data_IF_496530809929
#
_entry.id   IF_496530809929
#
_cell.length_a   1.000
_cell.length_b   1.000
_cell.length_c   1.000
_cell.angle_alpha   90.00
_cell.angle_beta   90.00
_cell.angle_gamma   90.00
#
_symmetry.space_group_name_H-M   'P 1'
#
loop_
_entity.id
_entity.type
_entity.pdbx_description
1 polymer ?
#
# COMPACT_ATOMS: atom_id res chain seq x y z
N UNK A 1 -14.24 -13.50 17.40
CA UNK A 1 -14.04 -13.31 15.96
C UNK A 1 -14.14 -11.59 15.62
N UNK A 2 -15.57 -11.17 15.37
CA UNK A 2 -15.76 -10.25 15.08
C UNK A 2 -14.51 -8.80 15.99
N UNK A 3 -15.43 -9.76 17.46
CA UNK A 3 -14.68 -8.29 18.10
C UNK A 3 -13.50 -8.38 18.76
N UNK A 4 -12.42 -9.71 18.48
CA UNK A 4 -11.16 -9.62 17.93
C UNK A 4 -10.59 -8.73 17.13
N UNK A 5 -11.52 -8.86 16.03
CA UNK A 5 -10.78 -7.94 14.50
C UNK A 5 -11.26 -6.67 14.73
N UNK A 6 -12.02 -6.38 15.89
CA UNK A 6 -12.64 -5.12 15.95
C UNK A 6 -11.23 -4.28 16.94
N UNK A 7 -10.99 -4.84 18.05
CA UNK A 7 -9.86 -4.73 18.81
C UNK A 7 -8.59 -4.25 18.00
N UNK A 8 -8.45 -5.53 17.13
CA UNK A 8 -6.96 -5.30 16.23
C UNK A 8 -7.17 -4.34 15.52
N UNK A 9 -7.97 -3.87 14.76
CA UNK A 9 -8.35 -2.58 13.94
C UNK A 9 -8.11 -0.82 15.26
N UNK A 10 -8.46 -1.05 16.07
CA UNK A 10 -8.48 0.02 17.24
C UNK A 10 -6.57 -0.12 17.87
N UNK A 11 -6.64 -0.88 18.20
CA UNK A 11 -5.02 -1.17 18.74
C UNK A 11 -3.80 -0.84 17.78
N UNK A 12 -4.03 -1.97 16.91
CA UNK A 12 -2.97 -2.22 15.85
C UNK A 12 -3.00 -1.17 14.42
N UNK A 13 -4.70 -0.91 14.24
CA UNK A 13 -4.88 -0.79 12.79
C UNK A 13 -4.06 -1.74 11.61
N UNK A 14 -3.88 -3.07 12.34
CA UNK A 14 -3.49 -4.16 10.98
C UNK A 14 -4.26 -5.45 11.90
N UNK A 15 -3.86 -6.75 10.88
CA UNK A 15 -4.11 -7.86 11.33
C UNK A 15 -3.67 -8.96 10.48
N UNK A 16 -3.58 -9.77 11.05
CA UNK A 16 -3.07 -11.28 9.77
C UNK A 16 -4.13 -11.64 8.99
N UNK A 17 -4.32 -12.07 8.11
CA UNK A 17 -5.27 -13.20 7.56
C UNK A 17 -4.59 -14.40 6.52
N UNK A 18 -5.48 -15.62 7.14
CA UNK A 18 -5.14 -16.80 7.19
C UNK A 18 -5.78 -17.43 6.46
N UNK A 19 -5.84 -18.64 5.80
CA UNK A 19 -6.74 -19.36 4.64
C UNK A 19 -7.50 -18.91 3.75
N UNK A 20 -6.68 -18.02 3.02
CA UNK A 20 -7.04 -17.01 1.79
C UNK A 20 -7.14 -17.93 0.43
N UNK A 21 -6.57 -19.10 0.38
CA UNK A 21 -6.31 -20.09 -0.53
C UNK A 21 -5.97 -19.87 -1.49
N UNK A 22 -4.86 -18.43 -1.66
CA UNK A 22 -3.90 -18.15 -2.58
C UNK A 22 -2.36 -18.62 -2.76
N UNK A 23 -2.89 -19.87 -1.29
CA UNK A 23 -1.08 -20.15 -1.81
C UNK A 23 -0.26 -20.07 -2.51
N UNK A 24 -0.43 -21.54 -4.08
CA UNK A 24 0.23 -21.60 -4.77
C UNK A 24 0.30 -20.19 -5.95
N UNK A 25 -0.77 -19.24 -5.92
CA UNK A 25 -0.47 -17.73 -6.92
C UNK A 25 0.37 -17.05 -6.26
N UNK A 26 0.48 -17.04 -4.92
CA UNK A 26 1.40 -16.28 -3.72
C UNK A 26 2.35 -16.76 -4.52
N UNK A 27 3.14 -17.96 -4.49
CA UNK A 27 4.50 -18.87 -5.03
C UNK A 27 4.68 -18.21 -6.44
N UNK A 28 3.99 -18.48 -7.20
CA UNK A 28 4.25 -17.96 -8.43
C UNK A 28 4.63 -16.55 -8.74
N UNK A 29 3.66 -15.79 -8.15
CA UNK A 29 4.04 -14.23 -7.87
C UNK A 29 5.40 -14.03 -7.28
N UNK A 30 5.99 -14.99 -6.21
CA UNK A 30 6.86 -14.17 -5.82
C UNK A 30 8.21 -14.99 -6.65
N UNK A 31 8.21 -15.98 -7.64
CA UNK A 31 9.38 -16.38 -8.57
C UNK A 31 9.26 -15.38 -9.68
N UNK A 32 8.06 -14.75 -10.42
CA UNK A 32 8.25 -13.31 -11.04
C UNK A 32 8.81 -12.22 -10.67
N UNK A 33 8.51 -12.17 -9.30
CA UNK A 33 8.69 -10.80 -9.14
C UNK A 33 10.85 -10.76 -8.78
N UNK A 34 10.90 -11.54 -8.10
CA UNK A 34 12.36 -12.37 -8.03
C UNK A 34 13.24 -12.13 -9.37
N UNK A 35 12.52 -13.12 -10.27
CA UNK A 35 13.11 -12.96 -11.80
C UNK A 35 13.00 -11.65 -12.45
N UNK A 36 12.16 -10.63 -11.82
CA UNK A 36 12.18 -9.14 -12.74
C UNK A 36 13.61 -8.53 -12.43
N UNK A 37 13.64 -8.58 -10.69
CA UNK A 37 14.57 -7.45 -10.06
C UNK A 37 15.65 -8.19 -10.30
N UNK A 38 15.95 -9.74 -10.63
CA UNK A 38 17.17 -10.12 -10.71
C UNK A 38 17.54 -10.14 -12.34
N UNK A 39 16.62 -9.22 -13.08
CA UNK A 39 16.51 -8.72 -14.16
C UNK A 39 17.88 -8.37 -14.57
N UNK A 40 18.86 -8.28 -15.90
CA UNK A 40 19.79 -7.02 -16.39
C UNK A 40 18.63 -5.55 -15.95
N UNK A 41 19.79 -4.33 -16.02
CA UNK A 41 18.84 -2.86 -15.85
C UNK A 41 18.64 -2.93 -17.02
N UNK A 42 18.85 -3.18 -17.82
CA UNK A 42 18.78 -2.23 -19.68
C UNK A 42 16.77 -2.62 -19.40
N UNK A 43 16.78 -3.68 -19.20
CA UNK A 43 15.21 -4.49 -18.97
C UNK A 43 14.05 -3.73 -17.94
N UNK A 44 14.67 -3.29 -17.00
CA UNK A 44 13.76 -2.74 -15.79
C UNK A 44 13.55 -1.31 -16.34
N UNK A 45 15.08 -0.55 -16.74
CA UNK A 45 14.92 0.93 -17.10
C UNK A 45 14.23 0.62 -18.38
N UNK A 46 14.13 -0.30 -19.16
CA UNK A 46 13.28 0.22 -20.60
C UNK A 46 11.59 0.08 -19.85
N UNK A 47 11.04 -0.18 -18.67
CA UNK A 47 9.75 -0.13 -18.66
C UNK A 47 9.99 1.36 -17.46
N UNK A 48 10.86 1.98 -17.54
CA UNK A 48 10.57 2.68 -16.49
C UNK A 48 9.54 3.86 -16.11
N UNK A 49 9.26 4.30 -15.00
CA UNK A 49 8.03 5.27 -14.69
C UNK A 49 8.54 6.47 -15.04
N UNK A 50 8.14 7.54 -15.31
CA UNK A 50 8.31 9.18 -15.69
C UNK A 50 7.13 9.96 -15.60
N UNK A 51 7.40 11.46 -15.74
CA UNK A 51 6.55 12.08 -14.87
C UNK A 51 5.31 12.47 -15.28
N UNK A 52 4.59 11.64 -17.20
CA UNK A 52 3.41 11.81 -17.76
C UNK A 52 2.96 10.43 -16.85
N UNK A 53 3.91 9.28 -16.73
CA UNK A 53 3.10 8.08 -16.23
C UNK A 53 3.48 7.40 -15.08
N UNK A 54 3.13 7.38 -13.77
CA UNK A 54 3.67 7.11 -12.42
C UNK A 54 3.57 5.53 -12.35
N UNK A 55 3.76 5.22 -13.56
CA UNK A 55 3.65 3.45 -13.60
C UNK A 55 4.40 2.47 -14.16
N UNK A 56 5.04 1.33 -13.54
CA UNK A 56 6.14 0.47 -14.42
C UNK A 56 7.44 0.52 -12.92
N UNK A 57 8.34 0.61 -13.16
CA UNK A 57 9.95 0.21 -12.85
C UNK A 57 10.34 1.77 -12.14
N UNK A 58 11.13 1.41 -10.76
CA UNK A 58 11.39 2.67 -10.15
C UNK A 58 12.69 2.64 -9.29
N UNK A 59 13.43 3.45 -9.19
CA UNK A 59 14.44 2.51 -7.94
C UNK A 59 15.24 4.42 -7.56
N UNK A 60 14.06 5.48 -6.92
CA UNK A 60 14.54 6.64 -6.84
C UNK A 60 13.43 7.62 -5.92
N UNK A 61 12.82 6.62 -5.56
CA UNK A 61 11.70 6.61 -4.77
C UNK A 61 12.13 7.83 -3.68
N UNK A 62 11.63 9.10 -3.39
CA UNK A 62 11.38 9.84 -2.12
C UNK A 62 10.47 9.53 -1.23
N UNK A 63 10.84 9.64 0.59
CA UNK A 63 10.01 9.52 1.50
C UNK A 63 10.45 11.14 2.20
N UNK A 64 10.02 11.78 2.18
CA UNK A 64 10.48 12.69 3.01
C UNK A 64 11.67 13.49 2.94
N UNK A 65 11.61 13.35 1.71
CA UNK A 65 13.09 13.96 0.72
C UNK A 65 14.49 13.35 1.03
N UNK A 66 13.78 12.29 1.06
CA UNK A 66 15.67 11.11 1.08
C UNK A 66 14.75 10.02 0.32
N UNK A 67 16.05 9.59 -0.09
CA UNK A 67 15.61 8.06 -1.07
C UNK A 67 15.98 7.14 -0.31
N UNK A 68 14.28 6.02 -0.60
CA UNK A 68 14.48 4.66 -0.15
C UNK A 68 15.69 4.06 -0.96
N UNK A 69 15.56 2.90 0.26
CA UNK A 69 16.59 2.01 -0.73
C UNK A 69 15.93 0.86 -1.03
N UNK A 70 15.05 1.06 -1.92
CA UNK A 70 14.50 0.62 -2.84
C UNK A 70 14.14 0.41 -4.40
N UNK A 71 14.11 -0.85 -4.89
CA UNK A 71 13.28 -0.73 -5.94
C UNK A 71 12.27 -1.14 -6.54
N UNK A 72 10.92 -0.54 -7.19
CA UNK A 72 10.13 -0.94 -7.70
C UNK A 72 9.45 -0.87 -8.58
N UNK A 73 7.80 -2.00 -8.89
CA UNK A 73 7.37 -2.03 -9.91
C UNK A 73 5.56 -1.97 -9.71
N UNK A 74 5.44 -1.22 -10.59
CA UNK A 74 4.13 -0.69 -10.06
C UNK A 74 3.20 -0.47 -11.17
N UNK A 75 1.83 -1.14 -10.76
CA UNK A 75 0.46 -1.52 -12.16
C UNK A 75 -0.52 -1.50 -11.34
N UNK A 76 -1.41 -0.88 -12.16
CA UNK A 76 -2.72 -0.97 -12.05
C UNK A 76 -3.98 -1.53 -12.17
N UNK A 77 -5.09 -1.84 -12.35
CA UNK A 77 -6.03 -2.89 -13.08
C UNK A 77 -5.63 -3.28 -14.61
N UNK A 78 -5.25 -4.04 -14.35
CA UNK A 78 -4.70 -4.98 -16.07
C UNK A 78 -6.39 -5.24 -16.63
N UNK A 79 -6.85 -5.29 -16.50
CA UNK A 79 -8.44 -6.22 -17.00
C UNK A 79 -9.33 -5.18 -17.46
N UNK A 80 -9.11 -3.83 -17.23
CA UNK A 80 -9.94 -2.84 -17.45
C UNK A 80 -8.97 -1.92 -19.03
N UNK A 81 -8.95 -2.23 -19.68
CA UNK A 81 -8.36 -1.42 -21.40
C UNK A 81 -8.13 0.09 -20.46
N UNK A 82 -8.84 0.90 -19.97
CA UNK A 82 -8.77 2.38 -19.49
C UNK A 82 -7.47 2.58 -18.71
N UNK A 83 -7.21 1.29 -17.65
CA UNK A 83 -6.40 1.74 -16.82
C UNK A 83 -4.77 0.79 -17.46
N UNK A 84 -5.62 -0.42 -18.23
CA UNK A 84 -4.33 -0.72 -18.53
C UNK A 84 -3.38 -0.76 -19.18
N UNK A 85 -3.75 0.26 -20.53
CA UNK A 85 -2.89 0.95 -21.26
C UNK A 85 -1.81 1.73 -21.02
N UNK A 86 -1.91 2.15 -19.35
CA UNK A 86 -0.82 2.87 -18.79
C UNK A 86 -0.12 1.81 -18.06
N UNK A 87 -0.15 0.53 -17.98
CA UNK A 87 0.94 -0.69 -17.57
C UNK A 87 1.84 -0.18 -18.25
N UNK A 88 3.01 -0.59 -17.72
CA UNK A 88 4.56 -0.51 -18.36
C UNK A 88 4.57 -2.01 -18.63
N UNK A 89 4.32 -3.34 -19.30
CA UNK A 89 4.71 -4.53 -18.99
C UNK A 89 6.42 -4.34 -19.85
N UNK A 90 7.21 -5.35 -19.46
CA UNK A 90 8.34 -5.75 -19.97
C UNK A 90 8.18 -6.73 -21.41
N UNK A 91 9.18 -6.39 -22.41
CA UNK A 91 8.65 -7.26 -23.73
C UNK A 91 9.00 -8.45 -23.39
N UNK A 92 8.40 -9.09 -23.90
CA UNK A 92 8.28 -10.89 -24.13
C UNK A 92 8.32 -11.45 -22.81
N UNK A 93 6.84 -10.88 -22.01
CA UNK A 93 6.95 -11.27 -20.86
C UNK A 93 5.52 -11.75 -20.69
N UNK A 94 4.59 -12.48 -21.12
CA UNK A 94 3.35 -13.29 -21.28
C UNK A 94 3.41 -13.97 -19.99
N UNK A 95 4.45 -14.76 -19.01
CA UNK A 95 4.12 -15.21 -17.88
C UNK A 95 4.30 -14.20 -16.81
N UNK A 96 5.02 -13.47 -16.96
CA UNK A 96 5.07 -12.11 -15.85
C UNK A 96 3.66 -11.40 -15.70
N UNK A 97 3.25 -10.83 -17.23
CA UNK A 97 2.40 -10.05 -17.00
C UNK A 97 0.81 -11.03 -17.03
N UNK A 98 0.94 -12.67 -17.36
CA UNK A 98 -0.43 -13.66 -16.99
C UNK A 98 -0.46 -13.50 -15.28
N UNK A 99 0.23 -13.76 -14.55
CA UNK A 99 0.76 -14.00 -13.06
C UNK A 99 0.28 -13.01 -13.02
N UNK A 100 0.91 -11.83 -12.92
CA UNK A 100 0.26 -10.34 -12.16
C UNK A 100 -1.26 -10.23 -12.44
N UNK A 101 -1.70 -11.11 -13.52
CA UNK A 101 -3.00 -10.25 -13.73
C UNK A 101 -4.23 -11.29 -13.09
N UNK A 102 -3.93 -12.53 -13.20
CA UNK A 102 -4.68 -13.48 -11.59
C UNK A 102 -4.36 -13.03 -10.11
N UNK A 103 -3.12 -12.53 -9.99
CA UNK A 103 -2.79 -11.95 -8.69
C UNK A 103 -3.65 -10.55 -8.38
N UNK A 104 -3.80 -9.89 -9.19
CA UNK A 104 -4.70 -8.57 -8.92
C UNK A 104 -5.96 -9.08 -9.02
N UNK A 105 -6.36 -10.01 -9.91
CA UNK A 105 -8.15 -10.32 -9.93
C UNK A 105 -8.32 -10.96 -7.93
N UNK A 106 -6.98 -11.86 -7.56
CA UNK A 106 -7.40 -12.46 -6.38
C UNK A 106 -7.57 -11.63 -5.49
N UNK A 107 -6.39 -10.70 -5.34
CA UNK A 107 -6.17 -9.44 -4.77
C UNK A 107 -7.59 -8.57 -4.36
N UNK A 108 -8.31 -7.61 -5.43
CA UNK A 108 -9.31 -7.39 -5.26
C UNK A 108 -10.21 -8.30 -5.00
N UNK A 109 -10.22 -9.50 -5.14
CA UNK A 109 -12.00 -10.25 -4.29
C UNK A 109 -11.54 -10.38 -3.40
N UNK A 110 -10.22 -10.45 -2.39
CA UNK A 110 -9.96 -10.88 -1.11
C UNK A 110 -10.20 -9.43 -0.27
N UNK A 111 -9.51 -8.20 -1.15
CA UNK A 111 -9.69 -7.50 -0.26
C UNK A 111 -11.06 -6.71 -0.18
N UNK A 112 -12.51 -6.59 -1.24
CA UNK A 112 -13.50 -6.80 -0.90
C UNK A 112 -14.09 -7.34 -0.09
N UNK A 113 -14.00 -8.86 0.24
CA UNK A 113 -14.00 -9.37 1.53
C UNK A 113 -13.75 -9.07 2.70
N UNK A 114 -12.46 -8.57 2.76
CA UNK A 114 -11.21 -8.16 3.78
C UNK A 114 -12.90 -6.86 4.38
N UNK A 115 -12.48 -5.78 3.85
CA UNK A 115 -12.97 -5.19 3.75
C UNK A 115 -14.61 -5.16 4.18
N UNK A 116 -15.45 -5.90 3.67
CA UNK A 116 -17.17 -6.47 4.17
C UNK A 116 -16.87 -6.69 5.42
N UNK A 117 -15.76 -7.57 6.47
CA UNK A 117 -15.51 -8.19 7.53
C UNK A 117 -15.26 -6.84 8.57
N UNK A 118 -14.26 -5.81 8.23
CA UNK A 118 -14.11 -5.21 8.95
C UNK A 118 -15.37 -4.38 9.41
N UNK A 119 -16.08 -3.81 7.78
CA UNK A 119 -16.82 -3.32 8.76
C UNK A 119 -18.28 -4.47 9.21
N UNK A 120 -18.41 -5.53 9.02
CA UNK A 120 -19.20 -6.30 9.60
C UNK A 120 -18.61 -5.93 11.08
N UNK A 121 -17.30 -6.14 11.52
CA UNK A 121 -16.75 -5.81 12.92
C UNK A 121 -17.02 -4.50 13.55
N UNK A 122 -16.87 -3.28 12.87
CA UNK A 122 -17.76 -2.13 13.13
C UNK A 122 -18.92 -1.94 13.43
N UNK A 123 -20.19 -2.33 12.77
CA UNK A 123 -21.26 -2.21 12.63
C UNK A 123 -21.03 -3.21 14.08
N UNK A 124 -20.94 -4.85 14.40
CA UNK A 124 -21.21 -5.25 15.83
C UNK A 124 -20.91 -4.52 16.88
N UNK A 125 -20.05 -3.65 16.80
CA UNK A 125 -18.81 -3.17 17.83
C UNK A 125 -19.55 -1.65 18.24
N UNK A 126 -20.25 -1.01 17.55
CA UNK A 126 -21.46 0.13 17.78
C UNK A 126 -22.32 0.21 17.89
N UNK A 127 -22.99 -1.18 17.51
CA UNK A 127 -24.31 -1.49 17.19
C UNK A 127 -25.06 -0.38 16.05
N UNK A 128 -24.55 0.11 14.80
CA UNK A 128 -24.40 1.01 14.38
C UNK A 128 -25.48 0.15 13.04
N UNK A 129 -26.36 0.85 12.58
CA UNK A 129 -26.90 0.51 11.61
C UNK A 129 -26.28 1.09 10.30
N UNK A 130 -24.67 0.41 9.98
CA UNK A 130 -23.75 1.60 9.06
C UNK A 130 -24.38 0.92 7.31
N UNK A 131 -24.76 1.92 6.49
CA UNK A 131 -24.26 1.69 5.50
C UNK A 131 -22.76 1.15 4.18
N UNK A 132 -22.48 0.26 4.74
CA UNK A 132 -20.82 0.28 4.12
C UNK A 132 -21.04 0.24 2.68
N UNK A 133 -21.80 0.26 2.45
CA UNK A 133 -21.68 0.73 0.77
C UNK A 133 -21.30 2.30 0.46
N UNK A 134 -21.16 3.09 1.17
CA UNK A 134 -20.65 4.34 1.15
C UNK A 134 -18.73 4.81 1.09
N UNK A 135 -18.69 3.22 1.72
CA UNK A 135 -17.04 3.44 1.73
C UNK A 135 -16.56 1.68 1.21
N UNK A 136 -16.85 1.30 -0.13
CA UNK A 136 -16.48 0.48 -0.54
C UNK A 136 -15.45 0.98 -1.13
N UNK A 137 -14.21 0.18 -1.76
CA UNK A 137 -12.61 0.61 -2.11
C UNK A 137 -13.47 0.36 -4.07
N UNK A 138 -12.43 0.28 -4.80
CA UNK A 138 -12.73 0.25 -5.85
C UNK A 138 -11.32 -0.38 -6.98
N UNK A 139 -11.80 -1.44 -7.12
CA UNK A 139 -10.54 -2.25 -8.11
C UNK A 139 -10.36 -1.25 -9.16
N UNK A 140 -10.55 -0.56 -10.15
CA UNK A 140 -10.07 0.27 -10.77
C UNK A 140 -9.25 0.98 -10.38
N UNK A 141 -9.04 1.85 -9.34
CA UNK A 141 -8.25 2.85 -8.59
C UNK A 141 -7.63 2.22 -7.66
N UNK A 142 -7.15 0.93 -6.71
CA UNK A 142 -6.53 0.04 -6.80
C UNK A 142 -5.26 0.05 -7.60
N UNK A 143 -3.97 -0.69 -6.96
CA UNK A 143 -3.32 -1.45 -7.48
C UNK A 143 -2.21 -2.07 -6.80
N UNK A 144 -0.92 -2.34 -7.49
CA UNK A 144 -0.41 -3.64 -7.25
C UNK A 144 1.60 -2.67 -6.77
N UNK A 145 1.56 -3.28 -6.21
CA UNK A 145 3.19 -2.73 -6.09
C UNK A 145 4.16 -3.60 -5.86
N UNK A 146 5.14 -4.31 -6.69
CA UNK A 146 6.26 -5.16 -6.57
C UNK A 146 7.51 -4.63 -5.59
N UNK A 147 7.96 -4.91 -4.41
CA UNK A 147 9.20 -4.29 -3.96
C UNK A 147 10.38 -4.98 -3.80
N UNK A 148 11.19 -4.72 -4.29
CA UNK A 148 13.02 -5.36 -3.77
C UNK A 148 13.66 -3.98 -3.07
N UNK A 149 13.94 -4.34 -1.86
CA UNK A 149 15.07 -3.99 -0.61
C UNK A 149 16.21 -4.37 -0.96
N UNK A 150 17.32 -4.35 -2.08
CA UNK A 150 18.17 -4.42 -1.90
C UNK A 150 19.20 -4.23 -0.56
N UNK A 151 20.25 -5.52 -0.47
CA UNK A 151 21.31 -5.23 0.53
C UNK A 151 22.21 -4.04 0.10
N UNK A 152 21.86 -2.96 0.20
CA UNK A 152 22.46 -1.31 0.12
C UNK A 152 21.76 -0.93 -1.13
N UNK A 153 22.56 -0.15 -1.75
CA UNK A 153 21.70 1.19 -2.94
C UNK A 153 21.05 0.68 -3.68
N UNK A 154 19.88 0.17 -4.35
CA UNK A 154 19.71 0.20 -5.26
C UNK A 154 20.15 0.67 -7.06
N UNK A 155 20.36 1.96 -7.18
CA UNK A 155 20.63 2.47 -7.69
C UNK A 155 22.43 2.45 -7.81
N UNK A 156 23.53 2.24 -9.06
CA UNK A 156 24.55 2.24 -9.50
C UNK A 156 25.64 3.38 -9.10
N UNK A 157 26.77 3.31 -8.04
CA UNK A 157 27.62 4.21 -8.23
C UNK A 157 27.42 5.31 -9.33
N UNK A 158 27.55 4.57 -10.18
CA UNK A 158 28.18 5.65 -11.48
C UNK A 158 26.64 6.56 -12.01
N UNK A 159 25.32 6.46 -11.23
CA UNK A 159 24.13 7.03 -11.62
C UNK A 159 24.00 7.79 -10.35
N UNK A 160 24.44 7.82 -9.39
CA UNK A 160 24.36 8.36 -8.06
C UNK A 160 23.90 10.06 -8.01
N UNK A 161 24.81 10.30 -9.39
CA UNK A 161 25.21 11.99 -9.30
C UNK A 161 23.95 12.96 -9.45
N UNK A 162 24.25 14.11 -8.59
CA UNK A 162 22.84 15.07 -8.40
C UNK A 162 20.77 13.96 -7.94
N UNK A 163 21.54 12.45 -7.04
CA UNK A 163 20.50 12.05 -6.58
C UNK A 163 20.45 12.77 -5.13
N UNK A 164 19.13 12.71 -4.32
CA UNK A 164 18.85 12.63 -2.55
C UNK A 164 19.90 11.78 -2.26
N UNK A 165 20.36 11.82 -1.00
CA UNK A 165 21.11 10.74 -0.36
C UNK A 165 20.09 9.90 0.12
N UNK A 166 20.82 8.56 0.63
CA UNK A 166 19.35 7.78 1.14
C UNK A 166 18.96 8.08 2.51
N UNK A 167 17.93 8.07 2.87
CA UNK A 167 17.73 7.38 4.44
C UNK A 167 17.99 6.52 5.45
N UNK A 168 17.64 6.72 6.56
CA UNK A 168 18.53 5.73 7.53
C UNK A 168 17.02 4.64 7.28
N UNK A 169 16.26 4.50 6.81
CA UNK A 169 15.07 3.53 6.29
C UNK A 169 15.45 2.90 5.23
N UNK A 170 14.92 1.21 4.70
CA UNK A 170 14.98 1.26 3.36
C UNK A 170 13.71 2.12 2.57
N UNK A 171 12.31 2.18 3.73
CA UNK A 171 11.31 2.53 3.31
C UNK A 171 11.17 4.17 4.52
N UNK A 172 10.65 4.81 4.41
CA UNK A 172 10.62 6.47 5.84
C UNK A 172 9.39 5.88 6.20
N UNK A 173 9.02 6.38 7.15
CA UNK A 173 8.06 5.95 7.85
C UNK A 173 6.27 6.89 7.58
N UNK A 174 5.30 5.82 7.05
CA UNK A 174 4.12 6.58 6.63
C UNK A 174 2.97 5.56 6.78
N UNK A 175 1.43 6.34 6.40
CA UNK A 175 1.00 5.44 6.71
C UNK A 175 0.36 5.16 4.87
N UNK A 176 -0.41 4.27 4.27
CA UNK A 176 -1.51 4.42 3.28
C UNK A 176 -2.24 5.15 3.27
N UNK A 177 -2.70 5.54 1.61
CA UNK A 177 -4.20 6.73 1.48
C UNK A 177 -4.95 5.80 1.67
N UNK A 178 -5.13 4.23 1.22
CA UNK A 178 -6.33 3.96 0.93
C UNK A 178 -7.56 3.67 1.82
N UNK A 179 -7.87 2.45 1.30
CA UNK A 179 -8.95 1.78 2.29
C UNK A 179 -8.38 0.87 3.31
N UNK A 180 -7.54 0.17 2.80
CA UNK A 180 -6.53 -0.99 3.43
C UNK A 180 -6.32 -1.51 2.09
N UNK A 181 -4.80 -1.88 3.15
CA UNK A 181 -3.88 -2.90 2.15
C UNK A 181 -3.50 -4.44 1.98
N UNK A 182 -3.71 -5.01 1.04
CA UNK A 182 -2.61 -6.65 1.16
C UNK A 182 -1.32 -6.64 1.27
N UNK A 183 -0.80 -6.94 1.91
CA UNK A 183 1.02 -6.94 2.20
C UNK A 183 1.06 -8.29 2.16
N UNK A 184 1.56 -9.01 1.01
CA UNK A 184 2.62 -10.43 0.87
C UNK A 184 4.13 -9.45 1.63
N UNK A 185 4.54 -10.23 2.12
CA UNK A 185 5.98 -10.03 2.48
C UNK A 185 6.84 -11.42 2.84
N UNK A 186 7.95 -11.93 2.31
CA UNK A 186 8.83 -12.78 1.88
C UNK A 186 9.36 -13.10 4.07
N UNK A 187 10.43 -14.02 4.24
CA UNK A 187 10.43 -14.81 5.22
C UNK A 187 11.30 -13.55 6.06
N UNK A 188 12.63 -12.54 5.54
CA UNK A 188 13.42 -11.55 5.79
C UNK A 188 12.84 -11.16 6.63
N UNK A 189 11.86 -10.32 6.81
CA UNK A 189 11.09 -9.45 8.30
C UNK A 189 11.40 -8.13 7.90
N UNK A 190 11.88 -7.29 8.64
CA UNK A 190 12.23 -5.61 8.83
C UNK A 190 11.19 -4.75 8.18
N UNK A 191 9.81 -5.52 8.31
CA UNK A 191 8.65 -4.25 8.53
C UNK A 191 8.35 -3.80 10.04
N UNK A 192 8.43 -3.09 10.34
CA UNK A 192 8.07 -2.53 12.06
C UNK A 192 6.60 -1.50 11.79
N UNK A 193 5.81 -1.54 12.60
CA UNK A 193 4.63 -0.84 12.98
C UNK A 193 4.68 0.49 14.22
N UNK A 194 4.14 1.29 14.10
CA UNK A 194 4.31 1.79 15.29
C UNK A 194 2.93 1.93 16.01
N UNK A 195 3.61 1.32 17.72
CA UNK A 195 2.23 1.30 18.53
C UNK A 195 1.65 2.82 19.17
N UNK A 196 0.85 2.72 19.99
CA UNK A 196 -0.12 3.73 20.27
C UNK A 196 0.70 4.52 21.18
N UNK A 197 1.94 3.92 21.62
CA UNK A 197 2.80 4.36 22.97
C UNK A 197 4.17 5.19 21.82
N UNK A 198 4.04 5.22 20.31
CA UNK A 198 4.95 5.88 19.84
C UNK A 198 6.26 4.80 19.24
N UNK A 199 6.19 3.43 19.96
CA UNK A 199 7.27 2.67 19.88
C UNK A 199 7.12 1.63 18.58
N UNK A 200 8.16 1.53 18.24
CA UNK A 200 8.62 0.29 16.99
C UNK A 200 8.06 -0.96 17.10
N UNK A 201 7.63 -1.75 16.57
CA UNK A 201 7.34 -3.16 16.72
C UNK A 201 7.35 -3.98 15.45
N UNK A 202 8.31 -4.66 15.51
CA UNK A 202 8.54 -5.87 14.44
C UNK A 202 7.11 -6.68 13.48
N UNK A 203 6.98 -6.54 12.50
CA UNK A 203 5.98 -7.60 11.96
C UNK A 203 6.79 -8.89 11.28
N UNK A 204 6.91 -9.96 12.10
CA UNK A 204 7.54 -11.20 11.96
C UNK A 204 6.81 -11.93 10.91
N UNK A 205 7.14 -11.83 10.15
CA UNK A 205 6.53 -12.74 8.72
C UNK A 205 6.25 -14.11 9.50
N UNK A 206 4.93 -14.68 8.88
CA UNK A 206 4.07 -15.56 9.40
C UNK A 206 3.67 -16.42 8.30
N UNK A 207 3.88 -17.88 7.97
CA UNK A 207 4.09 -18.47 6.84
C UNK A 207 2.20 -18.59 6.24
N UNK A 208 2.06 -18.60 5.14
CA UNK A 208 0.55 -18.57 4.65
C UNK A 208 -0.41 -17.40 5.33
N UNK A 209 0.25 -16.47 5.47
CA UNK A 209 -0.63 -15.01 6.33
C UNK A 209 -0.49 -14.30 5.22
N UNK A 210 -1.17 -13.15 5.32
CA UNK A 210 -1.20 -11.80 4.14
C UNK A 210 -1.42 -10.81 5.78
N UNK A 211 -0.18 -10.19 5.55
CA UNK A 211 -1.07 -8.48 6.46
C UNK A 211 -2.02 -7.50 6.09
N UNK A 212 -2.76 -7.39 6.62
CA UNK A 212 -4.10 -6.49 6.34
C UNK A 212 -3.67 -5.10 7.14
N UNK A 213 -3.43 -4.33 6.52
CA UNK A 213 -3.24 -2.75 7.33
C UNK A 213 -4.65 -1.88 6.74
N UNK A 214 -4.85 -1.64 7.83
CA UNK A 214 -5.87 -0.27 7.68
C UNK A 214 -4.96 1.12 7.17
N UNK A 215 -5.59 2.09 6.22
CA UNK A 215 -5.22 2.78 5.71
C UNK A 215 -6.36 3.86 5.98
N UNK A 216 -5.71 5.38 5.29
CA UNK A 216 -6.06 6.75 5.91
C UNK A 216 -8.00 7.12 5.52
N UNK A 217 -8.11 6.40 4.83
CA UNK A 217 -9.76 6.65 4.23
C UNK A 217 -10.34 5.71 5.28
N UNK A 218 -9.73 4.63 5.56
CA UNK A 218 -10.99 3.73 6.40
C UNK A 218 -10.82 4.58 7.73
N UNK A 219 -9.70 5.25 8.15
CA UNK A 219 -9.48 5.62 9.62
C UNK A 219 -10.66 6.95 9.72
N UNK A 220 -11.04 7.77 8.26
CA UNK A 220 -11.47 9.18 8.25
C UNK A 220 -12.70 8.41 8.76
N UNK A 221 -13.29 7.37 7.46
CA UNK A 221 -14.66 6.55 7.66
C UNK A 221 -14.99 6.30 8.82
N UNK A 222 -14.45 5.82 9.71
CA UNK A 222 -14.43 4.97 11.09
C UNK A 222 -14.22 6.14 12.19
N UNK A 223 -14.09 7.56 11.74
CA UNK A 223 -14.19 8.40 12.81
C UNK A 223 -12.74 8.67 13.99
N UNK A 224 -11.79 7.81 13.02
CA UNK A 224 -10.50 7.49 14.31
C UNK A 224 -10.98 6.65 15.12
N UNK A 225 -12.26 5.68 15.14
CA UNK A 225 -11.99 4.16 15.78
C UNK A 225 -10.92 3.41 15.52
N UNK A 226 -10.53 3.29 13.73
CA UNK A 226 -9.88 2.67 13.47
C UNK A 226 -8.69 3.35 13.27
N UNK A 227 -7.75 3.13 13.16
CA UNK A 227 -6.26 3.34 12.67
C UNK A 227 -5.70 3.48 11.84
N UNK A 228 -5.35 4.29 10.75
CA UNK A 228 -4.20 3.50 9.88
C UNK A 228 -2.85 3.87 10.62
N UNK A 229 -2.35 2.35 10.34
CA UNK A 229 -1.07 2.09 10.60
C UNK A 229 0.16 2.85 10.61
N UNK A 230 0.93 3.63 10.79
CA UNK A 230 2.12 4.22 10.73
C UNK A 230 2.97 2.93 10.68
N UNK A 231 3.97 2.63 9.59
CA UNK A 231 4.57 1.57 9.43
C UNK A 231 5.90 2.13 8.53
N UNK A 232 7.00 1.38 8.90
CA UNK A 232 8.46 1.68 7.84
C UNK A 232 9.09 0.04 7.57
N UNK A 233 10.19 0.18 7.02
CA UNK A 233 11.06 -0.78 6.63
C UNK A 233 12.32 -0.29 7.11
N UNK A 234 12.95 -1.60 7.91
CA UNK A 234 14.17 -1.18 8.09
C UNK A 234 15.61 -1.55 7.24
N UNK A 235 16.91 -1.01 7.14
CA UNK A 235 17.43 -1.37 5.77
C UNK A 235 18.01 -2.32 5.70
N UNK A 236 18.20 -3.49 4.66
CA UNK A 236 18.27 -4.27 4.43
C UNK A 236 20.09 -4.63 5.12
N UNK A 237 20.65 -6.35 5.55
CA UNK A 237 22.19 -5.47 5.90
C UNK A 237 22.45 -7.19 5.74
N UNK A 238 21.86 -8.43 5.90
CA UNK A 238 22.22 -9.57 5.32
C UNK A 238 21.62 -10.48 4.05
N UNK A 239 20.50 -9.84 3.68
CA UNK A 239 19.91 -10.65 2.34
C UNK A 239 18.82 -9.13 1.97
N UNK A 240 18.32 -9.74 0.65
CA UNK A 240 17.41 -8.82 0.08
C UNK A 240 16.45 -9.32 0.62
N UNK A 241 15.54 -8.38 0.38
CA UNK A 241 13.89 -8.35 0.70
C UNK A 241 13.12 -8.30 -0.55
N UNK A 242 11.92 -9.07 -0.33
CA UNK A 242 11.23 -8.79 -1.23
C UNK A 242 9.49 -8.46 -0.48
N UNK A 243 8.41 -7.65 -1.02
CA UNK A 243 7.44 -7.50 -0.69
C UNK A 243 6.09 -7.02 -1.61
N UNK A 244 4.90 -7.15 -1.83
CA UNK A 244 3.93 -7.07 -2.74
C UNK A 244 2.66 -6.45 -1.71
N UNK A 245 2.54 -5.24 -1.47
CA UNK A 245 1.36 -4.48 -1.23
C UNK A 245 0.22 -4.24 -2.29
N UNK A 246 -1.28 -5.17 -2.35
CA UNK A 246 -2.10 -4.34 -3.01
C UNK A 246 -3.08 -3.41 -2.26
N UNK A 247 -2.83 -2.32 -2.83
CA UNK A 247 -3.56 -1.14 -2.28
C UNK A 247 -4.84 -0.94 -2.88
N UNK A 248 -5.76 -1.29 -1.99
CA UNK A 248 -7.25 -1.03 -2.17
C UNK A 248 -7.66 0.03 -1.73
N UNK A 249 -8.07 1.24 -2.81
CA UNK A 249 -8.45 2.08 -2.71
C UNK A 249 -10.13 2.56 -2.90
N UNK A 250 -10.03 3.60 -2.80
CA UNK A 250 -11.85 4.59 -3.05
C UNK A 250 -11.92 4.15 -4.62
N UNK A 251 -13.01 4.60 -4.75
CA UNK A 251 -13.90 5.21 -6.17
C UNK A 251 -13.00 6.39 -6.60
N UNK A 252 -12.43 6.92 -7.81
CA UNK A 252 -11.91 8.26 -7.86
C UNK A 252 -12.64 9.38 -7.49
N UNK A 253 -13.65 9.49 -7.77
CA UNK A 253 -14.53 10.30 -7.58
C UNK A 253 -15.57 10.69 -5.97
N UNK A 254 -15.07 9.42 -4.97
CA UNK A 254 -15.25 9.06 -4.05
C UNK A 254 -14.93 10.45 -2.93
N UNK A 255 -16.28 11.06 -2.41
CA UNK A 255 -15.87 11.19 -0.95
C UNK A 255 -16.11 10.91 -0.06
N UNK A 256 -14.16 10.61 0.97
CA UNK A 256 -14.25 10.74 2.52
C UNK A 256 -14.43 11.61 3.39
N UNK A 257 -15.53 10.89 3.95
CA UNK A 257 -15.91 11.71 5.17
C UNK A 257 -16.29 10.53 6.59
N UNK A 258 -16.26 10.82 7.53
CA UNK A 258 -16.82 9.72 8.90
C UNK A 258 -18.46 9.35 8.46
N UNK A 259 -18.41 7.77 8.27
CA UNK A 259 -20.06 7.00 7.73
C UNK A 259 -21.08 8.03 9.07
N UNK A 260 -22.24 8.04 8.38
CA UNK A 260 -23.14 8.77 9.32
C UNK A 260 -23.65 7.98 10.12
N UNK A 261 -24.14 7.96 11.15
CA UNK A 261 -24.84 6.29 12.15
C UNK A 261 -23.84 6.15 12.86
N UNK A 262 -22.53 6.81 12.42
CA UNK A 262 -21.53 6.28 13.98
C UNK A 262 -21.54 7.68 15.13
N UNK A 263 -20.89 7.23 16.50
CA UNK A 263 -21.28 7.84 17.58
C UNK A 263 -20.42 9.12 17.82
N UNK A 264 -20.88 10.11 18.28
CA UNK A 264 -19.52 11.11 18.10
C UNK A 264 -19.98 12.44 17.13
N UNK A 265 -19.73 13.66 17.03
CA UNK A 265 -19.27 14.60 16.22
C UNK A 265 -18.50 14.46 15.07
N UNK A 266 -18.41 14.59 13.77
CA UNK A 266 -17.86 14.36 12.36
C UNK A 266 -15.98 15.11 13.17
N UNK A 267 -14.89 14.36 13.18
CA UNK A 267 -13.82 15.10 13.48
C UNK A 267 -12.91 15.30 12.17
N UNK A 268 -13.50 14.96 10.82
CA UNK A 268 -12.70 15.34 9.77
C UNK A 268 -13.81 15.79 8.94
N UNK A 269 -13.16 17.25 8.51
CA UNK A 269 -14.09 17.44 7.28
C UNK A 269 -13.77 16.47 5.42
N UNK A 270 -14.78 16.16 4.70
CA UNK A 270 -14.70 15.52 4.12
C UNK A 270 -14.03 16.29 2.88
N UNK A 271 -13.25 14.88 1.99
CA UNK A 271 -12.37 15.46 0.92
C UNK A 271 -12.46 14.59 -0.36
N UNK A 272 -12.23 14.88 -1.24
CA UNK A 272 -12.38 14.13 -2.74
C UNK A 272 -10.91 13.41 -2.92
N UNK A 273 -11.26 11.73 -2.78
CA UNK A 273 -10.15 10.97 -2.96
C UNK A 273 -9.07 11.54 -3.83
N UNK A 274 -9.75 11.18 -5.20
CA UNK A 274 -8.48 11.57 -6.03
C UNK A 274 -7.17 12.94 -5.65
N UNK A 275 -8.47 14.06 -5.31
CA UNK A 275 -7.43 15.34 -4.66
C UNK A 275 -6.35 15.14 -3.65
N UNK A 276 -7.04 14.33 -3.25
CA UNK A 276 -6.32 13.67 -1.41
C UNK A 276 -4.66 12.77 -2.42
N UNK A 277 -5.24 11.77 -2.98
CA UNK A 277 -4.40 10.63 -3.71
C UNK A 277 -3.06 11.81 -4.33
N UNK A 278 -3.58 12.75 -4.76
CA UNK A 278 -2.49 13.91 -5.75
C UNK A 278 -1.64 14.24 -5.02
N UNK A 279 -2.17 14.93 -3.70
CA UNK A 279 -1.28 15.80 -2.77
C UNK A 279 -0.53 14.56 -1.84
N UNK A 280 -0.68 13.48 -2.09
CA UNK A 280 0.15 12.60 -1.14
C UNK A 280 1.11 11.85 -2.20
N UNK A 281 0.96 12.23 -3.26
CA UNK A 281 2.12 11.63 -4.58
C UNK A 281 2.76 11.95 -4.89
N UNK A 282 2.34 13.91 -5.24
CA UNK A 282 3.34 14.15 -6.32
C UNK A 282 4.72 14.85 -5.75
N UNK A 283 5.22 14.33 -4.84
CA UNK A 283 6.64 14.45 -4.04
C UNK A 283 7.66 13.19 -3.95
N UNK A 284 6.75 11.94 -4.56
CA UNK A 284 7.43 10.73 -4.45
C UNK A 284 7.84 10.19 -5.40
N UNK A 285 8.20 11.80 -7.05
CA UNK A 285 8.42 11.49 -7.91
C UNK A 285 10.00 12.11 -8.09
N UNK A 286 9.48 13.70 -8.07
CA UNK A 286 10.39 14.57 -7.64
C UNK A 286 10.41 15.58 -6.69
N UNK A 287 11.21 16.00 -5.63
CA UNK A 287 11.02 16.96 -4.66
C UNK A 287 10.21 18.38 -4.99
N UNK A 288 8.70 18.73 -4.99
CA UNK A 288 8.60 19.67 -5.51
C UNK A 288 8.22 20.62 -4.28
N UNK A 289 8.95 20.79 -3.41
CA UNK A 289 9.58 21.36 -2.03
C UNK A 289 7.78 21.79 -1.09
N UNK A 290 6.99 20.51 -1.33
CA UNK A 290 5.61 20.91 -0.73
C UNK A 290 5.38 19.40 0.46
N UNK A 291 5.52 19.45 1.55
CA UNK A 291 4.83 18.94 2.70
C UNK A 291 4.00 17.91 2.32
N UNK A 292 4.13 16.25 2.08
CA UNK A 292 2.43 15.49 1.49
C UNK A 292 1.79 15.96 2.53
N UNK A 293 0.30 15.57 1.96
CA UNK A 293 -1.17 16.24 2.24
C UNK A 293 -1.48 14.83 3.45
N UNK A 294 -1.48 15.11 4.73
CA UNK A 294 -1.71 14.26 5.63
C UNK A 294 -3.40 14.44 6.26
N UNK A 295 -3.75 13.25 6.47
CA UNK A 295 -5.59 13.31 7.26
C UNK A 295 -5.92 14.55 8.17
N UNK A 296 -4.84 14.68 8.73
CA UNK A 296 -4.61 15.43 10.14
C UNK A 296 -4.81 17.13 9.61
N UNK A 297 -4.65 16.95 8.60
CA UNK A 297 -5.01 18.57 7.22
C UNK A 297 -6.85 18.73 6.95
N UNK A 298 -7.05 17.86 7.34
CA UNK A 298 -8.77 17.41 7.05
C UNK A 298 -9.77 17.50 8.71
N UNK A 299 -8.41 17.97 10.32
CA UNK A 299 -9.08 17.63 10.88
C UNK A 299 -10.29 19.55 11.05
N UNK A 300 -11.41 18.47 11.27
CA UNK A 300 -12.27 19.74 12.02
C UNK A 300 -11.56 20.67 13.20
N UNK A 301 -11.58 21.77 13.77
CA UNK A 301 -11.01 22.29 14.35
C UNK A 301 -11.98 22.07 15.84
N UNK A 302 -12.10 21.88 16.99
CA UNK A 302 -12.76 21.82 17.94
C UNK A 302 -13.50 23.08 18.39
#
# INVERSE_FOLDING_TARGET
MLSELDQACIDHGFFLLSGHGLDDLIEQTWAITEQFFAGDRASKLAVMRDADNPLGYFDRELTKRKRDSKEVFDFTDPADPRTDQHNRWPADSDTFRGTLVEFYDACSDLAVRANELVHHALAFATASDIDATASLGSRTTSSVRLNHYPVGDPVPEGERVGLHDLGETALGHHTDPGVLTLLLQDMTGGLQAQAVDGSWVDIEPTPGTIVVNLADAMQVWTNDRYRAAVHRVVPMTSSDRYSIPYFFNPPRDAVVEPISGLAGDAKYAGFRWRDYMRARTDDNFADAGAEDAQITDYLLTP
#
